data_IF_587197822469
#
_entry.id   IF_587197822469
#
_cell.length_a   1.000
_cell.length_b   1.000
_cell.length_c   1.000
_cell.angle_alpha   90.00
_cell.angle_beta   90.00
_cell.angle_gamma   90.00
#
_symmetry.space_group_name_H-M   'P 1'
#
loop_
_entity.id
_entity.type
_entity.pdbx_description
1 polymer ?
#
# COMPACT_ATOMS: atom_id res chain seq x y z
N UNK A 1 -1.71 -0.19 13.18
CA UNK A 1 -0.47 -0.27 12.65
C UNK A 1 0.37 1.64 12.80
N UNK A 2 0.04 2.61 12.70
CA UNK A 2 0.26 3.81 12.61
C UNK A 2 0.72 4.28 14.63
N UNK A 3 -0.79 3.88 15.27
CA UNK A 3 -0.22 4.32 16.55
C UNK A 3 1.06 3.39 16.60
N UNK A 4 1.43 2.07 16.88
CA UNK A 4 2.34 1.39 16.97
C UNK A 4 3.49 1.77 16.34
N UNK A 5 3.82 2.39 15.14
CA UNK A 5 4.56 3.30 14.86
C UNK A 5 5.00 4.29 15.65
N UNK A 6 4.09 4.99 15.91
CA UNK A 6 4.17 6.87 16.57
C UNK A 6 4.67 6.59 18.01
N UNK A 7 3.78 5.48 18.71
CA UNK A 7 5.13 4.69 19.95
C UNK A 7 6.00 4.82 19.61
N UNK A 8 6.81 4.43 18.81
CA UNK A 8 7.97 3.73 18.88
C UNK A 8 8.87 4.70 18.53
N UNK A 9 8.66 5.57 17.08
CA UNK A 9 9.37 6.50 16.61
C UNK A 9 9.07 7.73 17.37
N UNK A 10 7.84 8.51 17.65
CA UNK A 10 7.80 9.83 18.62
C UNK A 10 6.69 9.33 19.48
N UNK A 11 7.14 8.59 20.73
CA UNK A 11 5.92 8.15 21.84
C UNK A 11 4.96 9.56 22.45
N UNK A 12 6.38 10.85 22.32
CA UNK A 12 5.29 12.12 22.74
C UNK A 12 4.39 12.83 22.08
N UNK A 13 4.32 12.45 20.63
CA UNK A 13 3.54 12.96 19.53
C UNK A 13 2.08 12.03 20.11
N UNK A 14 1.75 10.95 20.21
CA UNK A 14 1.07 10.41 20.79
C UNK A 14 0.17 10.13 22.06
N UNK A 15 1.40 10.54 22.84
CA UNK A 15 0.86 11.29 24.61
C UNK A 15 0.10 12.45 24.39
N UNK A 16 0.89 13.39 23.56
CA UNK A 16 0.18 15.07 23.67
C UNK A 16 -1.47 14.35 22.71
N UNK A 17 -1.33 13.65 21.46
CA UNK A 17 -2.50 13.44 20.74
C UNK A 17 -3.87 12.82 21.99
N UNK A 18 -2.95 12.00 22.67
CA UNK A 18 -4.59 11.38 23.20
C UNK A 18 -4.24 12.07 24.87
N UNK A 19 -3.67 13.50 25.26
CA UNK A 19 -4.11 14.01 26.72
C UNK A 19 -5.15 14.93 25.55
N UNK A 20 -5.24 15.79 24.27
CA UNK A 20 -5.81 16.48 23.60
C UNK A 20 -7.09 15.76 23.41
N UNK A 21 -6.86 15.01 22.86
CA UNK A 21 -8.77 14.11 22.96
C UNK A 21 -9.04 13.93 24.24
N UNK A 22 -8.59 13.61 24.98
CA UNK A 22 -9.12 13.82 26.57
C UNK A 22 -9.78 14.99 27.24
N UNK A 23 -9.05 15.94 26.74
CA UNK A 23 -9.36 17.43 27.38
C UNK A 23 -10.62 17.91 26.40
N UNK A 24 -10.50 17.70 24.82
CA UNK A 24 -11.52 17.72 24.57
C UNK A 24 -12.86 17.28 24.71
N UNK A 25 -12.92 15.83 24.93
CA UNK A 25 -13.99 15.36 25.42
C UNK A 25 -14.51 15.65 27.01
N UNK A 26 -13.97 15.98 27.75
CA UNK A 26 -13.49 16.71 29.01
C UNK A 26 -14.16 18.33 28.68
N UNK A 27 -13.97 18.38 28.35
CA UNK A 27 -14.64 20.17 28.02
C UNK A 27 -16.16 19.79 27.17
N UNK A 28 -16.40 18.92 26.48
CA UNK A 28 -17.61 18.79 25.55
C UNK A 28 -18.86 18.15 26.88
N UNK A 29 -18.30 17.22 27.92
CA UNK A 29 -19.33 16.98 28.46
C UNK A 29 -19.44 18.07 29.62
N UNK A 30 -18.29 18.97 29.99
CA UNK A 30 -18.65 20.41 30.33
C UNK A 30 -19.69 21.05 30.20
N UNK A 31 -19.45 21.32 28.91
CA UNK A 31 -19.99 22.36 28.19
C UNK A 31 -21.67 21.64 27.84
N UNK A 32 -22.04 20.48 27.84
CA UNK A 32 -23.12 19.77 28.26
C UNK A 32 -24.06 19.75 29.40
N UNK A 33 -23.15 19.88 30.47
CA UNK A 33 -23.94 20.13 31.93
C UNK A 33 -24.36 21.58 32.01
N UNK A 34 -23.39 22.46 31.56
CA UNK A 34 -23.92 23.69 31.31
C UNK A 34 -25.02 24.03 30.81
N UNK A 35 -25.46 23.17 29.88
CA UNK A 35 -26.25 23.69 29.35
C UNK A 35 -27.36 22.88 29.44
N UNK A 36 -27.62 21.88 30.43
CA UNK A 36 -28.16 21.15 31.00
C UNK A 36 -28.83 21.62 32.17
N UNK A 37 -27.59 22.68 33.15
CA UNK A 37 -28.07 23.23 34.30
C UNK A 37 -28.71 24.42 34.20
N UNK A 38 -28.39 25.27 32.90
CA UNK A 38 -29.15 26.38 32.41
C UNK A 38 -30.87 26.37 32.00
N UNK A 39 -30.71 24.97 31.52
CA UNK A 39 -32.01 24.76 31.17
C UNK A 39 -33.52 24.46 32.23
N UNK A 40 -32.34 23.78 33.12
CA UNK A 40 -33.21 23.48 34.46
C UNK A 40 -33.24 24.54 35.33
N UNK A 41 -31.98 25.70 35.74
CA UNK A 41 -32.29 27.12 36.43
C UNK A 41 -33.74 27.73 35.19
N UNK A 42 -33.59 27.91 34.21
CA UNK A 42 -34.69 28.72 33.24
C UNK A 42 -36.23 27.95 33.44
N UNK A 43 -36.22 26.62 33.85
CA UNK A 43 -37.51 25.52 34.23
C UNK A 43 -38.10 25.55 35.28
N UNK A 44 -37.29 26.11 36.46
CA UNK A 44 -37.43 26.24 37.66
C UNK A 44 -37.90 27.64 38.20
N UNK A 45 -37.32 28.48 37.35
CA UNK A 45 -37.38 29.80 37.64
C UNK A 45 -38.95 30.22 38.03
N UNK A 46 -39.48 31.14 39.10
CA UNK A 46 -40.80 31.50 39.86
C UNK A 46 -40.77 32.76 39.56
N UNK A 47 -41.64 33.43 39.07
CA UNK A 47 -42.22 35.03 39.17
C UNK A 47 -41.30 35.69 38.11
N UNK A 48 -40.52 37.03 38.13
CA UNK A 48 -40.45 38.21 37.00
C UNK A 48 -39.06 37.52 37.08
N UNK A 49 -38.64 37.02 35.72
CA UNK A 49 -37.10 36.58 35.44
C UNK A 49 -36.28 37.45 35.50
N UNK A 50 -36.56 38.76 35.00
CA UNK A 50 -35.91 40.13 34.93
C UNK A 50 -35.56 40.96 36.22
N UNK A 51 -36.06 40.53 37.02
CA UNK A 51 -35.98 41.01 38.95
C UNK A 51 -34.84 39.79 39.42
N UNK A 52 -35.33 38.62 38.82
CA UNK A 52 -34.12 37.83 39.96
C UNK A 52 -32.81 37.86 39.33
N UNK A 53 -31.79 39.10 40.28
CA UNK A 53 -30.72 39.02 40.31
C UNK A 53 -29.42 37.77 40.56
N UNK A 54 -30.30 36.70 41.02
CA UNK A 54 -29.20 35.49 41.09
C UNK A 54 -29.35 34.67 40.24
N UNK A 55 -30.61 34.25 39.23
CA UNK A 55 -30.61 33.93 38.46
C UNK A 55 -29.98 34.87 37.15
N UNK A 56 -30.01 36.37 37.22
CA UNK A 56 -29.30 36.68 35.97
C UNK A 56 -27.39 36.92 35.92
N UNK A 57 -27.15 36.61 37.38
CA UNK A 57 -25.72 36.68 37.24
C UNK A 57 -25.21 34.84 37.31
N UNK A 58 -26.46 34.13 37.31
CA UNK A 58 -26.31 31.99 37.43
C UNK A 58 -25.82 32.24 35.61
N UNK A 59 -26.95 33.09 34.49
CA UNK A 59 -26.80 32.97 33.34
C UNK A 59 -25.81 33.61 32.55
N UNK A 60 -25.18 35.15 33.33
CA UNK A 60 -23.97 35.37 32.81
C UNK A 60 -22.99 34.89 33.14
N UNK A 61 -22.72 33.74 34.16
CA UNK A 61 -21.61 33.30 34.26
C UNK A 61 -21.60 31.70 33.44
N UNK A 62 -23.05 30.70 33.35
CA UNK A 62 -23.07 30.34 32.55
C UNK A 62 -23.06 30.37 31.10
N UNK A 63 -22.75 31.70 30.61
CA UNK A 63 -22.67 32.06 29.19
C UNK A 63 -21.56 32.37 28.91
N UNK A 64 -21.05 33.13 30.10
CA UNK A 64 -18.89 32.89 29.94
C UNK A 64 -18.54 31.61 29.98
N UNK A 65 -18.94 30.80 30.43
CA UNK A 65 -17.80 29.46 30.71
C UNK A 65 -18.02 29.20 29.39
N UNK A 66 -19.64 28.43 29.19
CA UNK A 66 -19.96 28.52 27.37
C UNK A 66 -19.20 28.97 26.57
N UNK A 67 -19.16 30.12 26.37
CA UNK A 67 -18.00 31.28 25.06
C UNK A 67 -16.60 30.61 25.42
N UNK A 68 -15.95 30.39 26.72
CA UNK A 68 -14.49 29.79 27.20
C UNK A 68 -14.38 29.15 26.26
N UNK A 69 -15.51 27.91 26.81
CA UNK A 69 -14.80 26.30 26.43
C UNK A 69 -15.27 26.07 25.18
N UNK A 70 -16.34 26.98 24.51
CA UNK A 70 -16.53 27.18 23.20
C UNK A 70 -15.51 27.52 21.63
N UNK A 71 -14.61 28.38 23.08
CA UNK A 71 -13.03 28.58 22.25
C UNK A 71 -12.20 27.66 22.41
N UNK A 72 -12.15 27.79 23.11
CA UNK A 72 -11.44 26.18 23.97
C UNK A 72 -11.87 25.12 22.72
N UNK A 73 -12.59 24.68 22.63
CA UNK A 73 -12.53 23.35 21.96
C UNK A 73 -12.40 24.14 19.97
N UNK A 74 -12.43 25.28 19.57
CA UNK A 74 -12.08 25.81 18.14
C UNK A 74 -10.31 26.00 18.47
N UNK A 75 -9.62 25.75 19.22
CA UNK A 75 -8.08 26.16 19.61
C UNK A 75 -7.63 24.31 19.66
N UNK A 76 -8.55 23.53 20.53
CA UNK A 76 -8.70 22.04 20.37
C UNK A 76 -8.31 21.98 19.25
N UNK A 77 -9.30 21.53 18.00
CA UNK A 77 -9.42 21.18 16.63
C UNK A 77 -8.42 21.93 15.97
N UNK A 78 -8.06 23.18 16.16
CA UNK A 78 -6.92 23.70 15.35
C UNK A 78 -5.62 23.14 15.78
N UNK A 79 -5.20 22.45 16.87
CA UNK A 79 -4.38 21.88 17.37
C UNK A 79 -4.35 20.68 16.91
N UNK A 80 -5.15 19.82 16.74
CA UNK A 80 -5.45 18.56 16.27
C UNK A 80 -5.50 18.37 14.97
N UNK A 81 -5.34 19.60 13.98
CA UNK A 81 -5.29 18.90 12.62
C UNK A 81 -3.84 19.62 12.81
N UNK A 82 -2.92 20.18 13.44
CA UNK A 82 -1.42 20.35 13.50
C UNK A 82 -1.16 19.08 14.08
N UNK A 83 -1.44 18.28 15.02
CA UNK A 83 -0.75 16.90 15.30
C UNK A 83 -0.99 15.83 14.31
N UNK A 84 -2.10 16.08 13.24
CA UNK A 84 -3.10 15.14 12.56
C UNK A 84 -1.43 15.02 11.03
N UNK A 85 -1.24 16.16 10.86
CA UNK A 85 -0.51 16.57 10.05
C UNK A 85 1.42 15.96 10.26
N UNK A 86 1.34 16.19 11.78
CA UNK A 86 2.71 15.83 12.00
C UNK A 86 2.93 13.93 11.89
N UNK A 87 1.76 13.78 12.31
CA UNK A 87 1.42 12.13 12.10
C UNK A 87 1.74 11.48 10.89
N UNK A 88 0.79 11.95 10.12
CA UNK A 88 0.89 11.98 8.32
C UNK A 88 2.22 11.33 7.54
N UNK A 89 3.08 12.22 8.13
CA UNK A 89 4.36 11.69 8.05
C UNK A 89 4.48 9.89 8.15
N UNK A 90 4.06 9.60 9.43
CA UNK A 90 4.20 7.88 9.58
C UNK A 90 3.07 7.31 8.45
N UNK A 91 2.08 7.96 8.29
CA UNK A 91 0.76 6.69 7.86
C UNK A 91 1.51 6.16 6.59
N UNK A 92 1.99 6.81 5.42
CA UNK A 92 2.64 5.71 4.83
C UNK A 92 3.28 4.10 4.75
N UNK A 93 4.47 4.50 6.23
CA UNK A 93 4.75 3.14 6.88
C UNK A 93 3.35 1.58 7.15
N UNK A 94 2.03 2.12 7.75
CA UNK A 94 1.07 1.69 8.46
C UNK A 94 0.03 1.06 6.98
N UNK A 95 0.24 2.16 6.35
CA UNK A 95 -0.45 1.38 5.10
C UNK A 95 0.34 0.17 3.99
N UNK A 96 1.58 1.00 4.01
CA UNK A 96 3.10 -0.10 3.34
C UNK A 96 2.29 -1.83 4.23
N UNK A 97 2.55 -1.80 5.79
CA UNK A 97 1.97 -3.24 6.59
C UNK A 97 0.86 -3.75 6.59
N UNK A 98 -0.22 -2.73 6.01
CA UNK A 98 -1.42 -2.88 5.91
C UNK A 98 -1.75 -3.74 4.72
N UNK A 99 -1.44 -3.22 3.66
CA UNK A 99 -1.51 -3.80 2.59
C UNK A 99 -0.48 -5.38 2.41
N UNK A 100 0.25 -5.51 3.11
CA UNK A 100 1.59 -6.30 3.15
C UNK A 100 0.48 -7.76 3.72
N UNK A 101 -0.11 -6.99 4.78
CA UNK A 101 -1.03 -8.38 5.54
C UNK A 101 -2.11 -8.77 4.75
N UNK A 102 -2.82 -7.75 4.33
CA UNK A 102 -3.55 -8.92 3.11
C UNK A 102 -3.18 -9.42 1.99
N UNK A 103 -2.09 -8.78 1.57
CA UNK A 103 -1.36 -9.97 -0.06
C UNK A 103 -1.34 -11.05 1.26
N UNK A 104 -0.44 -11.41 2.18
CA UNK A 104 -0.08 -12.61 2.72
C UNK A 104 -1.53 -13.39 3.54
N UNK A 105 -2.79 -12.65 4.10
CA UNK A 105 -3.85 -13.07 3.88
C UNK A 105 -4.59 -14.08 2.93
N UNK A 106 -4.59 -13.57 1.49
CA UNK A 106 -4.94 -13.64 0.49
C UNK A 106 -4.04 -15.04 0.02
N UNK A 107 -3.36 -15.36 0.41
CA UNK A 107 -2.56 -16.41 0.36
C UNK A 107 -3.68 -17.94 0.82
N UNK A 108 -4.53 -17.94 1.33
CA UNK A 108 -5.23 -19.04 1.90
C UNK A 108 -6.32 -19.34 0.73
N UNK A 109 -6.64 -18.43 -0.67
CA UNK A 109 -7.57 -19.10 -1.35
C UNK A 109 -7.25 -19.54 -1.90
N UNK A 110 -5.57 -19.86 -1.99
CA UNK A 110 -4.70 -20.58 -2.81
C UNK A 110 -4.59 -22.10 -2.35
N UNK A 111 -3.78 -22.24 -1.16
CA UNK A 111 -4.12 -23.68 -0.10
C UNK A 111 -4.42 -23.16 1.52
N UNK A 112 -5.40 -23.78 1.80
CA UNK A 112 -6.17 -23.50 3.14
C UNK A 112 -5.02 -23.91 4.23
N UNK A 113 -3.97 -24.13 4.02
CA UNK A 113 -3.10 -24.26 5.40
C UNK A 113 -1.90 -23.05 5.28
N UNK A 114 -2.27 -22.01 4.22
CA UNK A 114 -1.26 -20.94 4.25
C UNK A 114 -2.24 -19.47 5.13
N UNK A 115 -2.29 -19.41 6.31
CA UNK A 115 -2.98 -18.37 7.35
C UNK A 115 -2.29 -18.08 8.26
N UNK A 116 -2.48 -17.16 7.88
CA UNK A 116 -1.10 -16.46 9.08
C UNK A 116 -2.29 -15.45 9.92
N UNK A 117 -1.79 -15.51 11.42
CA UNK A 117 -2.38 -14.79 12.20
C UNK A 117 -1.87 -13.20 12.20
N UNK A 118 -2.68 -12.28 12.43
CA UNK A 118 -2.59 -11.19 12.91
C UNK A 118 -1.82 -10.52 13.68
N UNK A 119 -1.89 -11.69 14.65
CA UNK A 119 -0.63 -11.33 15.91
C UNK A 119 0.40 -11.69 15.82
N UNK A 120 1.00 -12.70 14.40
CA UNK A 120 2.15 -12.85 13.94
C UNK A 120 3.22 -12.01 13.57
N UNK A 121 1.93 -10.90 12.70
CA UNK A 121 2.22 -10.37 11.37
C UNK A 121 2.60 -8.90 12.47
N UNK A 122 1.64 -8.44 13.89
CA UNK A 122 1.91 -7.25 14.51
C UNK A 122 3.45 -7.92 15.12
N UNK A 123 3.96 -8.86 15.40
CA UNK A 123 5.20 -9.16 15.73
C UNK A 123 6.57 -8.80 14.82
N UNK A 124 6.39 -9.15 13.39
CA UNK A 124 7.03 -8.62 12.66
C UNK A 124 6.99 -7.09 12.30
N UNK A 125 5.90 -6.17 12.22
CA UNK A 125 6.04 -4.82 12.24
C UNK A 125 6.54 -4.77 13.68
N UNK A 126 6.74 -4.74 14.77
CA UNK A 126 7.32 -4.27 16.02
C UNK A 126 8.64 -5.17 15.79
N UNK A 127 9.74 -6.08 15.23
CA UNK A 127 10.71 -6.11 14.84
C UNK A 127 11.02 -5.25 13.66
N UNK A 128 10.49 -5.05 12.85
CA UNK A 128 10.99 -3.94 11.97
C UNK A 128 11.12 -2.86 12.46
N UNK A 129 10.11 -2.17 13.19
CA UNK A 129 10.69 -0.60 14.36
C UNK A 129 11.99 -0.67 14.90
N UNK A 130 11.85 -2.14 15.45
CA UNK A 130 13.72 -1.98 16.06
C UNK A 130 14.85 -2.21 15.49
N UNK A 131 14.53 -2.06 14.21
CA UNK A 131 16.08 -1.97 13.28
C UNK A 131 16.85 -0.02 13.48
N UNK A 132 17.46 -0.31 14.05
CA UNK A 132 18.75 0.82 14.23
C UNK A 132 18.46 2.03 13.29
N UNK A 133 18.14 3.25 13.49
CA UNK A 133 18.06 4.62 13.13
C UNK A 133 19.28 4.76 12.77
N UNK A 134 20.14 4.94 11.36
CA UNK A 134 21.42 5.93 11.02
C UNK A 134 21.15 7.15 11.18
N UNK A 135 20.67 7.72 11.61
CA UNK A 135 20.25 9.66 11.92
C UNK A 135 20.19 10.22 10.79
N UNK A 136 19.82 9.20 9.32
CA UNK A 136 18.74 9.50 8.01
C UNK A 136 17.70 10.56 8.45
N UNK A 137 17.02 11.43 7.41
CA UNK A 137 15.72 11.72 8.06
C UNK A 137 14.29 11.21 8.05
N UNK A 138 13.68 10.95 8.26
CA UNK A 138 11.88 10.94 8.58
C UNK A 138 12.02 9.67 7.11
N UNK A 139 12.23 10.23 6.56
CA UNK A 139 11.38 9.72 4.94
C UNK A 139 12.43 8.38 4.42
N UNK A 140 13.71 8.88 4.85
CA UNK A 140 14.98 7.23 4.42
C UNK A 140 14.44 6.86 5.25
N UNK A 141 14.05 6.83 6.41
CA UNK A 141 13.67 5.94 7.71
C UNK A 141 13.11 5.17 7.55
N UNK A 142 11.64 5.76 7.25
CA UNK A 142 10.55 5.23 6.90
C UNK A 142 10.60 3.98 5.49
N UNK A 143 11.59 4.59 4.81
CA UNK A 143 11.32 3.73 3.37
C UNK A 143 12.08 2.01 3.62
N UNK A 144 13.20 2.51 4.55
CA UNK A 144 14.13 1.49 5.14
C UNK A 144 13.25 0.56 6.54
N UNK A 145 12.20 1.12 7.14
CA UNK A 145 11.40 0.19 7.89
C UNK A 145 10.44 -0.34 6.67
N UNK A 146 10.02 0.32 5.98
CA UNK A 146 8.92 -0.41 4.61
C UNK A 146 9.94 -1.66 4.03
N UNK A 147 10.86 -1.74 3.33
CA UNK A 147 11.61 -2.59 3.14
C UNK A 147 12.03 -3.51 3.73
N UNK A 148 12.63 -3.57 5.50
CA UNK A 148 12.84 -4.23 6.37
C UNK A 148 11.70 -5.27 6.68
N UNK A 149 10.48 -4.53 7.07
CA UNK A 149 9.04 -4.88 7.01
C UNK A 149 8.76 -6.26 5.67
N UNK A 150 8.73 -5.25 4.68
CA UNK A 150 9.00 -6.90 3.50
C UNK A 150 9.80 -8.16 3.46
N UNK A 151 10.78 -7.34 3.73
CA UNK A 151 11.84 -8.62 4.17
C UNK A 151 11.64 -9.69 4.94
N UNK A 152 11.16 -9.06 6.48
CA UNK A 152 10.51 -10.24 7.19
C UNK A 152 9.80 -11.06 7.13
N UNK A 153 8.64 -9.79 6.51
CA UNK A 153 7.70 -11.18 5.72
C UNK A 153 8.01 -11.89 5.07
N UNK A 154 8.57 -11.58 3.75
CA UNK A 154 9.01 -12.84 2.88
C UNK A 154 9.52 -13.51 3.29
N UNK A 155 10.17 -13.31 4.14
CA UNK A 155 11.15 -14.62 4.82
C UNK A 155 10.52 -15.86 5.61
N UNK A 156 9.66 -14.71 6.63
CA UNK A 156 8.90 -15.60 7.26
C UNK A 156 7.53 -16.41 6.78
N UNK A 157 7.07 -15.89 5.44
CA UNK A 157 5.86 -16.44 4.55
C UNK A 157 6.95 -17.86 4.30
N UNK A 158 7.63 -17.51 3.76
CA UNK A 158 8.61 -18.43 2.72
C UNK A 158 8.84 -19.80 3.48
N UNK A 159 9.49 -19.98 4.78
CA UNK A 159 9.91 -20.38 5.40
C UNK A 159 8.39 -21.76 5.51
N UNK A 160 7.11 -21.52 6.02
CA UNK A 160 6.05 -21.72 5.81
C UNK A 160 5.31 -22.38 4.57
N UNK A 161 5.46 -22.06 3.32
CA UNK A 161 5.83 -22.37 2.03
C UNK A 161 6.31 -23.49 1.51
N UNK A 162 5.51 -24.29 0.46
CA UNK A 162 5.92 -25.54 -0.33
C UNK A 162 6.86 -24.44 -1.38
N UNK A 163 8.05 -25.12 -1.41
CA UNK A 163 9.27 -24.69 -2.75
C UNK A 163 8.52 -24.37 -3.87
N UNK A 164 7.25 -25.68 -4.22
CA UNK A 164 6.89 -24.69 -5.85
C UNK A 164 5.81 -23.53 -5.20
N UNK A 165 5.61 -22.75 -4.26
CA UNK A 165 4.85 -22.36 -4.06
C UNK A 165 5.34 -20.65 -3.51
N UNK A 166 6.34 -20.66 -3.41
CA UNK A 166 7.39 -19.94 -3.43
C UNK A 166 7.45 -18.64 -4.33
N UNK A 167 7.53 -19.26 -5.86
CA UNK A 167 7.81 -18.16 -6.81
C UNK A 167 6.04 -17.43 -7.23
N UNK A 168 5.12 -18.36 -6.83
CA UNK A 168 3.62 -17.54 -7.57
C UNK A 168 3.61 -16.55 -5.70
N UNK A 169 4.33 -16.77 -4.97
CA UNK A 169 4.42 -15.96 -3.68
C UNK A 169 4.85 -14.56 -3.75
N UNK A 170 5.97 -14.65 -4.83
CA UNK A 170 6.59 -13.53 -5.02
C UNK A 170 6.21 -12.49 -6.08
N UNK A 171 5.54 -13.09 -7.07
CA UNK A 171 4.89 -12.84 -8.00
C UNK A 171 4.10 -11.87 -7.55
N UNK A 172 3.20 -12.66 -6.46
CA UNK A 172 1.68 -12.33 -6.07
C UNK A 172 2.15 -11.09 -4.90
N UNK A 173 2.76 -11.16 -4.37
CA UNK A 173 3.25 -10.36 -3.30
C UNK A 173 4.45 -8.80 -4.42
N UNK A 174 4.63 -9.05 -5.12
CA UNK A 174 5.11 -7.55 -6.25
C UNK A 174 3.71 -7.00 -6.74
N UNK A 175 3.16 -7.92 -7.10
CA UNK A 175 1.72 -7.26 -7.35
C UNK A 175 1.26 -6.79 -6.59
N UNK A 176 0.72 -6.93 -5.25
CA UNK A 176 -0.20 -6.69 -4.41
C UNK A 176 0.49 -5.40 -3.59
N UNK A 177 1.96 -6.05 -3.26
CA UNK A 177 2.75 -4.42 -2.86
C UNK A 177 3.30 -3.42 -3.48
N UNK A 178 3.73 -3.57 -4.89
CA UNK A 178 4.21 -2.02 -5.53
C UNK A 178 3.29 -2.31 -7.25
N UNK A 179 1.84 -2.24 -7.14
CA UNK A 179 1.07 -2.00 -8.15
C UNK A 179 1.69 -1.38 -9.53
N UNK A 180 2.27 -0.15 -8.99
CA UNK A 180 2.99 0.92 -10.04
C UNK A 180 3.85 0.03 -11.22
N UNK A 181 3.96 -1.23 -10.83
CA UNK A 181 5.41 -2.13 -11.12
C UNK A 181 4.42 -2.51 -12.96
N UNK A 182 3.05 -2.44 -12.81
CA UNK A 182 2.05 -3.10 -13.56
C UNK A 182 1.12 -1.91 -14.66
N UNK A 183 1.30 -1.68 -15.77
CA UNK A 183 1.03 -1.17 -16.43
C UNK A 183 -0.70 -1.89 -16.61
N UNK A 184 -2.01 -1.07 -16.89
CA UNK A 184 -3.28 -1.42 -17.29
C UNK A 184 -3.21 -2.93 -18.23
N UNK A 185 -4.08 -4.09 -17.71
CA UNK A 185 -4.38 -5.48 -18.62
C UNK A 185 -2.96 -6.06 -18.23
N UNK A 186 -1.76 -5.62 -18.22
CA UNK A 186 -0.49 -6.20 -18.03
C UNK A 186 -0.64 -7.66 -17.03
N UNK A 187 -0.92 -7.72 -15.79
CA UNK A 187 -1.04 -8.59 -14.71
C UNK A 187 -2.46 -9.88 -15.41
N UNK A 188 -3.44 -9.53 -15.99
CA UNK A 188 -4.52 -10.33 -16.74
C UNK A 188 -4.07 -10.98 -17.91
N UNK A 189 -3.25 -10.65 -18.80
CA UNK A 189 -2.46 -10.99 -19.70
C UNK A 189 -1.40 -11.79 -19.43
N UNK A 190 -0.61 -11.62 -18.00
CA UNK A 190 0.06 -12.85 -18.12
C UNK A 190 -0.45 -13.84 -17.20
N UNK A 191 -1.24 -13.68 -16.56
CA UNK A 191 -2.36 -14.70 -15.69
C UNK A 191 -3.00 -15.57 -16.58
N UNK A 192 -3.47 -14.96 -17.79
CA UNK A 192 -4.34 -15.52 -18.83
C UNK A 192 -5.40 -15.54 -19.16
N UNK A 193 -6.24 -14.23 -18.03
CA UNK A 193 -7.34 -13.78 -17.60
C UNK A 193 -7.89 -13.22 -19.44
N UNK A 194 -6.75 -11.95 -19.91
CA UNK A 194 -6.90 -11.56 -21.08
C UNK A 194 -7.37 -12.26 -22.23
N UNK A 195 -8.61 -12.39 -22.90
CA UNK A 195 -8.49 -13.20 -24.23
C UNK A 195 -8.23 -12.39 -24.99
N UNK A 196 -6.96 -12.34 -25.95
CA UNK A 196 -7.09 -11.73 -27.37
C UNK A 196 -7.89 -12.00 -28.06
N UNK A 197 -8.75 -10.72 -28.84
CA UNK A 197 -9.25 -11.33 -30.19
C UNK A 197 -8.54 -11.51 -31.31
N UNK A 198 -7.80 -12.46 -31.47
CA UNK A 198 -6.64 -13.29 -32.37
C UNK A 198 -7.77 -12.99 -33.88
N UNK A 199 -8.12 -11.99 -34.46
CA UNK A 199 -9.12 -12.17 -35.80
C UNK A 199 -7.91 -13.01 -36.22
N UNK A 200 -8.04 -13.48 -37.49
CA UNK A 200 -7.28 -14.36 -38.36
C UNK A 200 -6.35 -13.89 -39.62
N UNK A 201 -5.34 -12.98 -38.96
CA UNK A 201 -4.55 -12.43 -39.82
C UNK A 201 -3.37 -13.30 -39.88
N UNK A 202 -3.43 -14.11 -41.30
CA UNK A 202 -1.97 -14.77 -41.46
C UNK A 202 -0.58 -13.77 -40.81
N UNK A 203 -0.54 -13.31 -40.02
CA UNK A 203 0.31 -12.36 -39.50
C UNK A 203 1.84 -12.87 -39.81
N UNK A 204 2.54 -11.96 -40.22
CA UNK A 204 4.25 -12.40 -40.41
C UNK A 204 4.77 -13.44 -39.03
N UNK A 205 5.33 -14.69 -39.81
CA UNK A 205 5.24 -15.29 -38.66
C UNK A 205 6.99 -15.15 -38.14
N UNK A 206 7.11 -15.03 -36.68
CA UNK A 206 8.05 -14.26 -36.27
C UNK A 206 9.21 -15.61 -36.35
N UNK A 207 10.66 -15.45 -37.44
CA UNK A 207 10.98 -16.42 -38.01
C UNK A 207 12.10 -16.63 -36.86
N UNK A 208 12.33 -16.32 -35.63
CA UNK A 208 13.31 -17.26 -34.65
C UNK A 208 12.63 -17.76 -33.47
N UNK A 209 11.34 -17.39 -33.37
CA UNK A 209 10.24 -17.83 -32.70
C UNK A 209 9.73 -19.63 -33.07
N UNK A 210 9.45 -20.43 -31.69
CA UNK A 210 9.23 -21.67 -32.04
C UNK A 210 7.69 -21.82 -32.71
N UNK A 211 7.15 -22.37 -33.80
CA UNK A 211 6.02 -22.70 -34.31
C UNK A 211 4.78 -22.80 -33.55
N UNK A 212 4.89 -23.41 -32.11
CA UNK A 212 4.33 -23.82 -31.02
C UNK A 212 3.70 -22.72 -30.40
N UNK A 213 4.86 -21.49 -30.28
CA UNK A 213 4.42 -19.96 -29.88
C UNK A 213 3.65 -18.78 -30.72
N UNK A 214 3.76 -19.32 -31.77
CA UNK A 214 3.12 -18.07 -32.87
C UNK A 214 1.53 -17.96 -32.61
N UNK A 215 0.86 -18.73 -31.97
CA UNK A 215 -0.19 -17.88 -31.01
C UNK A 215 0.14 -17.03 -29.72
N UNK A 216 0.77 -17.46 -29.19
CA UNK A 216 0.94 -16.99 -28.09
C UNK A 216 1.55 -15.38 -27.96
N UNK A 217 2.84 -15.31 -29.45
CA UNK A 217 3.18 -13.85 -29.96
C UNK A 217 1.66 -13.14 -30.50
N UNK A 218 1.20 -13.98 -31.31
CA UNK A 218 0.36 -13.16 -31.76
C UNK A 218 -1.27 -12.75 -30.41
N UNK A 219 -1.43 -13.29 -29.92
CA UNK A 219 -2.24 -12.65 -28.34
C UNK A 219 -1.41 -11.74 -28.15
N UNK A 220 -0.17 -11.85 -27.76
CA UNK A 220 0.68 -10.29 -27.16
C UNK A 220 0.78 -9.67 -28.44
N UNK A 221 0.80 -9.93 -29.78
CA UNK A 221 0.65 -8.64 -30.18
C UNK A 221 -0.65 -7.65 -30.49
N UNK A 222 -1.81 -8.75 -30.09
CA UNK A 222 -2.77 -7.99 -29.94
C UNK A 222 -3.72 -7.27 -28.46
N UNK A 223 -3.08 -7.77 -27.89
CA UNK A 223 -3.33 -7.33 -26.57
C UNK A 223 -2.16 -6.00 -26.38
N UNK A 224 -1.15 -6.29 -26.68
CA UNK A 224 0.22 -4.57 -26.54
C UNK A 224 0.41 -4.72 -27.74
N UNK A 225 -0.28 -3.60 -29.11
CA UNK A 225 0.04 -3.24 -29.82
C UNK A 225 1.23 -2.41 -30.30
N UNK A 226 1.11 -1.46 -29.07
CA UNK A 226 2.49 -0.22 -29.20
C UNK A 226 3.76 -0.94 -28.27
N UNK A 227 4.05 -1.81 -27.41
CA UNK A 227 4.64 -2.37 -27.06
C UNK A 227 5.32 -3.12 -28.08
N UNK A 228 4.97 -4.21 -29.05
CA UNK A 228 5.06 -4.87 -29.84
C UNK A 228 5.42 -3.80 -31.31
N UNK A 229 5.16 -2.85 -31.11
CA UNK A 229 5.92 -2.10 -32.09
C UNK A 229 7.27 -1.47 -31.76
N UNK A 230 7.45 -1.47 -30.05
CA UNK A 230 8.63 -1.14 -29.39
C UNK A 230 9.73 -2.23 -29.77
N UNK A 231 9.30 -3.16 -29.97
CA UNK A 231 10.39 -4.84 -29.41
C UNK A 231 10.96 -4.98 -31.05
N UNK A 232 10.15 -4.68 -31.70
CA UNK A 232 10.47 -5.08 -33.17
C UNK A 232 11.02 -6.44 -33.36
N UNK A 233 9.88 -7.47 -32.56
CA UNK A 233 10.14 -8.58 -32.50
C UNK A 233 10.74 -9.33 -34.16
N UNK A 234 10.32 -9.02 -34.80
CA UNK A 234 9.89 -9.27 -36.89
C UNK A 234 11.59 -8.92 -36.48
N UNK A 235 12.53 -7.97 -36.17
CA UNK A 235 13.93 -7.64 -36.90
C UNK A 235 14.93 -9.37 -36.18
N UNK A 236 15.37 -9.98 -37.04
CA UNK A 236 15.71 -11.60 -36.51
C UNK A 236 17.39 -11.06 -36.15
N UNK A 237 18.17 -10.03 -36.65
CA UNK A 237 19.51 -9.82 -36.33
C UNK A 237 19.06 -9.05 -34.81
N UNK A 238 18.52 -8.40 -34.28
CA UNK A 238 18.39 -7.55 -33.16
C UNK A 238 17.96 -9.03 -31.81
N UNK A 239 17.37 -9.68 -32.07
CA UNK A 239 16.81 -10.84 -31.22
C UNK A 239 17.20 -12.17 -31.37
N UNK A 240 18.34 -12.31 -32.33
CA UNK A 240 19.48 -13.32 -32.73
C UNK A 240 20.08 -13.86 -31.01
N UNK A 241 20.83 -13.20 -30.31
CA UNK A 241 21.51 -12.99 -29.09
C UNK A 241 20.48 -13.88 -28.29
N UNK A 242 19.22 -13.59 -28.01
CA UNK A 242 18.03 -13.88 -27.02
C UNK A 242 17.69 -15.22 -27.43
N UNK A 243 17.12 -15.24 -28.86
CA UNK A 243 16.66 -16.46 -29.01
C UNK A 243 17.76 -18.02 -28.91
N UNK A 244 19.02 -17.82 -28.88
CA UNK A 244 20.02 -18.75 -29.01
C UNK A 244 20.81 -18.81 -27.37
N UNK A 245 20.78 -17.71 -26.44
CA UNK A 245 20.80 -18.00 -25.38
C UNK A 245 20.45 -18.58 -24.35
N UNK A 246 21.04 -19.62 -23.51
CA UNK A 246 20.83 -20.38 -22.57
C UNK A 246 20.31 -19.25 -21.58
N UNK A 247 20.69 -18.10 -21.02
CA UNK A 247 20.28 -17.21 -20.08
C UNK A 247 19.59 -15.67 -21.01
N UNK A 248 18.63 -16.40 -22.18
CA UNK A 248 17.98 -15.32 -22.53
C UNK A 248 17.63 -13.91 -21.65
N UNK A 249 17.01 -14.58 -20.46
CA UNK A 249 16.59 -13.11 -19.64
C UNK A 249 17.25 -12.23 -19.18
N UNK A 250 18.75 -12.31 -19.64
CA UNK A 250 19.77 -11.80 -19.12
C UNK A 250 20.13 -11.05 -20.26
N UNK A 251 19.70 -10.90 -21.64
CA UNK A 251 20.43 -11.00 -23.14
C UNK A 251 19.22 -10.24 -23.74
N UNK A 252 18.39 -9.25 -22.98
CA UNK A 252 17.59 -8.93 -23.80
C UNK A 252 18.41 -7.78 -24.43
N UNK A 253 18.06 -7.43 -25.88
CA UNK A 253 18.83 -6.29 -27.09
C UNK A 253 18.65 -4.87 -26.20
N UNK A 254 19.75 -4.65 -26.34
CA UNK A 254 20.19 -3.46 -25.11
C UNK A 254 19.14 -1.98 -25.75
N UNK A 255 19.28 -1.93 -27.06
CA UNK A 255 17.88 -0.98 -27.58
C UNK A 255 16.95 -0.80 -27.68
N UNK A 256 16.24 -2.15 -26.81
CA UNK A 256 14.76 -2.54 -26.29
C UNK A 256 14.78 -2.46 -24.85
N UNK A 257 16.04 -2.97 -24.12
CA UNK A 257 15.86 -2.89 -22.84
C UNK A 257 15.55 -1.46 -21.88
N UNK A 258 16.36 -0.44 -22.79
CA UNK A 258 16.04 0.86 -21.79
C UNK A 258 14.84 1.21 -22.68
N UNK A 259 13.84 0.95 -22.98
CA UNK A 259 12.74 0.91 -23.92
C UNK A 259 11.18 0.34 -22.58
N UNK A 260 11.84 -0.32 -22.40
CA UNK A 260 10.73 -1.39 -21.39
C UNK A 260 10.79 -1.53 -20.16
N UNK A 261 9.77 -1.63 -19.46
CA UNK A 261 9.70 -2.73 -17.92
C UNK A 261 10.31 -3.50 -17.57
N UNK A 262 10.83 -3.71 -16.91
CA UNK A 262 10.76 -4.84 -16.09
C UNK A 262 9.90 -6.35 -16.35
N UNK A 263 9.00 -6.19 -16.23
CA UNK A 263 7.22 -6.92 -16.44
C UNK A 263 7.38 -7.14 -17.66
N UNK A 264 7.65 -5.95 -19.07
CA UNK A 264 7.26 -6.06 -19.82
C UNK A 264 8.66 -6.89 -20.60
N UNK A 265 9.32 -7.75 -20.30
CA UNK A 265 10.52 -8.36 -20.00
C UNK A 265 10.03 -10.08 -19.89
N UNK A 266 9.00 -10.05 -18.90
CA UNK A 266 8.60 -11.36 -18.49
C UNK A 266 7.23 -11.52 -19.36
N UNK A 267 6.78 -10.46 -19.80
CA UNK A 267 5.50 -10.97 -21.04
C UNK A 267 6.29 -11.39 -22.50
N UNK A 268 7.60 -10.82 -22.89
CA UNK A 268 8.32 -10.69 -23.69
C UNK A 268 8.32 -12.53 -23.78
N UNK A 269 9.12 -12.69 -22.48
CA UNK A 269 9.83 -14.02 -22.56
C UNK A 269 8.44 -15.24 -22.17
N UNK A 270 7.55 -14.65 -21.54
CA UNK A 270 6.16 -15.06 -21.45
C UNK A 270 5.40 -16.01 -22.94
N UNK A 271 5.68 -14.70 -23.73
CA UNK A 271 5.17 -15.15 -25.24
C UNK A 271 6.26 -16.28 -26.01
N UNK A 272 7.35 -16.14 -25.99
CA UNK A 272 8.46 -16.33 -27.27
C UNK A 272 8.98 -17.99 -26.51
N UNK A 273 9.84 -17.58 -25.13
CA UNK A 273 10.41 -18.32 -24.43
C UNK A 273 10.45 -18.54 -23.01
N UNK A 274 8.90 -19.54 -22.92
CA UNK A 274 8.24 -20.26 -21.50
C UNK A 274 9.22 -20.57 -20.80
N UNK A 275 10.17 -21.82 -21.64
CA UNK A 275 11.37 -22.36 -20.90
C UNK A 275 11.99 -21.60 -19.70
N UNK A 276 12.31 -20.41 -20.15
CA UNK A 276 13.14 -19.31 -19.27
C UNK A 276 12.20 -18.51 -18.58
N UNK A 277 10.58 -18.82 -18.47
CA UNK A 277 10.17 -17.50 -17.61
C UNK A 277 9.96 -17.97 -16.15
N UNK A 278 10.46 -19.23 -15.73
CA UNK A 278 10.89 -19.08 -14.26
C UNK A 278 12.01 -18.13 -13.77
N UNK A 279 13.25 -18.36 -14.90
CA UNK A 279 14.26 -17.34 -14.59
C UNK A 279 13.93 -15.97 -14.79
N UNK A 280 12.95 -15.48 -15.54
CA UNK A 280 12.49 -14.56 -15.64
C UNK A 280 11.32 -13.75 -14.71
N UNK A 281 10.89 -14.95 -14.04
CA UNK A 281 10.09 -13.97 -12.72
C UNK A 281 11.10 -13.96 -12.01
N UNK A 282 11.94 -14.59 -11.78
CA UNK A 282 12.41 -15.06 -10.24
C UNK A 282 13.73 -13.49 -10.42
N UNK A 283 14.32 -13.14 -11.37
CA UNK A 283 15.07 -11.73 -11.87
C UNK A 283 14.22 -10.55 -11.35
N UNK A 284 12.82 -10.38 -12.14
CA UNK A 284 12.39 -9.55 -12.03
C UNK A 284 11.24 -9.57 -10.18
N UNK A 285 11.38 -10.17 -9.95
CA UNK A 285 10.80 -10.68 -8.18
C UNK A 285 12.06 -9.84 -7.44
N UNK A 286 13.20 -10.47 -7.92
CA UNK A 286 14.55 -9.80 -7.01
C UNK A 286 14.54 -8.74 -7.37
N UNK A 287 14.85 -8.18 -7.98
CA UNK A 287 14.63 -6.59 -8.79
C UNK A 287 13.53 -5.56 -8.35
N UNK A 288 12.62 -6.20 -7.91
CA UNK A 288 11.41 -5.42 -7.42
C UNK A 288 10.95 -5.67 -5.85
N UNK A 289 11.64 -6.46 -5.11
CA UNK A 289 11.61 -6.52 -3.83
C UNK A 289 12.63 -6.12 -2.90
#
# INVERSE_FOLDING_TARGET
>A
LLASTLQHEKPELELRKTELLKQEEDLKIQLANLESSLLEELANAKGNILENKELLDSLNKTKASSITITESLVESVRLQSSLDQERNTYLGLAESGSCLYFVISDLAKINNMYKFSLASFLRLFQRALQSKHDGSSTDLRLKTLSSKLLMLVYEYVCRSLFKADRMMFAMHMVHGFKPELFEENEWEAFTGVLVADVKGDGGKTISWVDEERYAAAAAFKANFPKLYQTLDLEDTGLWSNFSRSSQCEQEFPSAVERKISLFHQVLVTQATRPDRLMSSMGLFACRAL
#
